data_IF_216039699909
#
_entry.id   IF_216039699909
#
_cell.length_a   1.000
_cell.length_b   1.000
_cell.length_c   1.000
_cell.angle_alpha   90.00
_cell.angle_beta   90.00
_cell.angle_gamma   90.00
#
_symmetry.space_group_name_H-M   'P 1'
#
loop_
_entity.id
_entity.type
_entity.pdbx_description
1 polymer ?
#
# COMPACT_ATOMS: atom_id res chain seq x y z
N UNK A 1 25.76 -3.98 -1.37
CA UNK A 1 25.62 -3.98 -2.85
C UNK A 1 24.54 -4.78 -3.23
N UNK A 2 22.92 -4.75 -3.23
CA UNK A 2 22.05 -5.15 -3.32
C UNK A 2 21.65 -5.37 -4.67
N UNK A 3 21.40 -6.81 -5.25
CA UNK A 3 21.73 -7.59 -6.22
C UNK A 3 20.14 -7.23 -6.90
N UNK A 4 20.00 -6.59 -7.39
CA UNK A 4 18.37 -6.03 -8.60
C UNK A 4 18.42 -7.65 -8.68
N UNK A 5 16.62 -8.02 -8.76
CA UNK A 5 16.05 -8.85 -9.47
C UNK A 5 16.90 -9.89 -10.92
N UNK A 6 16.81 -8.62 -11.55
CA UNK A 6 17.47 -8.53 -12.97
C UNK A 6 18.92 -9.14 -12.56
N UNK A 7 19.32 -9.29 -11.98
CA UNK A 7 20.84 -10.12 -12.14
C UNK A 7 21.11 -11.48 -11.45
N UNK A 8 19.90 -12.08 -11.19
CA UNK A 8 20.24 -13.24 -10.65
C UNK A 8 20.24 -14.46 -12.04
N UNK A 9 21.36 -15.30 -11.34
CA UNK A 9 21.61 -17.01 -12.47
C UNK A 9 20.35 -17.53 -12.83
N UNK A 10 20.24 -18.36 -13.82
CA UNK A 10 19.37 -18.86 -14.31
C UNK A 10 19.11 -20.20 -13.18
N UNK A 11 19.79 -20.73 -12.69
CA UNK A 11 19.61 -21.39 -10.95
C UNK A 11 20.34 -20.92 -10.30
N UNK A 12 19.81 -20.61 -8.52
CA UNK A 12 20.33 -19.74 -7.41
C UNK A 12 20.51 -21.29 -6.43
N UNK A 13 21.67 -21.20 -6.07
CA UNK A 13 22.03 -22.31 -4.96
C UNK A 13 21.01 -22.34 -3.73
N UNK A 14 20.84 -23.35 -2.81
CA UNK A 14 20.17 -23.90 -1.78
C UNK A 14 20.90 -22.35 -0.46
N UNK A 15 22.59 -22.56 -0.76
CA UNK A 15 22.57 -21.07 0.28
C UNK A 15 22.70 -19.76 0.09
N UNK A 16 22.47 -19.35 -1.60
CA UNK A 16 22.49 -17.80 -2.08
C UNK A 16 20.78 -18.07 -1.55
N UNK A 17 19.89 -19.13 -2.30
CA UNK A 17 18.19 -18.79 -1.56
C UNK A 17 18.60 -18.44 -0.45
N UNK A 18 18.73 -19.16 0.35
CA UNK A 18 18.79 -18.84 1.94
C UNK A 18 19.33 -17.42 2.44
N UNK A 19 20.17 -17.16 1.94
CA UNK A 19 20.82 -15.62 2.23
C UNK A 19 19.52 -14.87 1.69
N UNK A 20 19.08 -15.10 0.22
CA UNK A 20 18.04 -14.23 -0.36
C UNK A 20 16.88 -14.03 0.08
N UNK A 21 16.34 -15.20 0.89
CA UNK A 21 14.93 -15.60 1.44
C UNK A 21 14.75 -15.27 2.81
N UNK A 22 15.84 -15.42 3.38
CA UNK A 22 16.04 -15.77 5.30
C UNK A 22 15.06 -16.12 5.90
N UNK A 23 13.97 -15.67 6.75
CA UNK A 23 13.22 -16.30 7.38
C UNK A 23 12.00 -16.87 6.94
N UNK A 24 12.02 -16.76 4.84
CA UNK A 24 10.65 -17.76 3.98
C UNK A 24 11.88 -18.54 3.63
N UNK A 25 12.83 -19.20 4.18
CA UNK A 25 13.26 -20.21 3.40
C UNK A 25 13.06 -21.43 4.37
N UNK A 26 12.04 -22.10 3.36
CA UNK A 26 11.62 -23.26 4.54
C UNK A 26 12.67 -24.54 3.43
N UNK A 27 13.29 -25.19 4.83
CA UNK A 27 14.42 -25.47 4.21
C UNK A 27 14.14 -27.44 3.93
N UNK A 28 12.76 -28.08 4.02
CA UNK A 28 12.05 -28.91 3.94
C UNK A 28 11.55 -28.89 2.34
N UNK A 29 10.97 -27.73 1.95
CA UNK A 29 10.40 -27.53 0.82
C UNK A 29 11.24 -27.26 -0.30
N UNK A 30 12.21 -26.43 0.20
CA UNK A 30 13.11 -26.20 -0.69
C UNK A 30 14.34 -27.29 -1.34
N UNK A 31 14.72 -27.89 -0.41
CA UNK A 31 15.52 -28.99 -0.84
C UNK A 31 14.68 -30.15 -1.46
N UNK A 32 13.57 -30.06 -1.45
CA UNK A 32 12.58 -31.62 -2.22
C UNK A 32 12.46 -30.99 -3.41
N UNK A 33 12.37 -29.65 -3.72
CA UNK A 33 12.97 -28.28 -5.27
C UNK A 33 13.92 -28.74 -6.05
N UNK A 34 15.30 -28.77 -4.86
CA UNK A 34 16.52 -28.25 -5.51
C UNK A 34 17.20 -29.67 -6.77
N UNK A 35 17.22 -29.52 -7.76
CA UNK A 35 18.21 -30.33 -8.83
C UNK A 35 19.47 -31.24 -7.94
N UNK A 36 19.78 -32.49 -8.07
CA UNK A 36 21.01 -33.12 -7.28
C UNK A 36 22.23 -32.38 -7.25
N UNK A 37 22.42 -31.02 -7.70
CA UNK A 37 23.58 -30.19 -7.54
C UNK A 37 23.31 -28.78 -6.32
N UNK A 38 22.17 -28.72 -5.10
CA UNK A 38 21.68 -28.59 -5.00
C UNK A 38 21.06 -27.04 -5.16
N UNK A 39 20.66 -26.77 -6.31
CA UNK A 39 20.15 -25.36 -6.92
C UNK A 39 18.54 -25.58 -7.38
N UNK A 40 17.83 -24.51 -7.08
CA UNK A 40 16.23 -23.94 -7.69
C UNK A 40 16.57 -23.21 -9.00
N UNK A 41 15.24 -23.41 -9.73
CA UNK A 41 15.90 -22.91 -10.88
C UNK A 41 15.22 -21.42 -10.29
N UNK A 42 15.68 -19.97 -11.10
CA UNK A 42 14.90 -19.05 -11.16
C UNK A 42 13.96 -18.67 -11.14
N UNK A 43 12.66 -19.16 -12.09
CA UNK A 43 11.53 -19.23 -12.03
C UNK A 43 11.07 -20.19 -10.70
N UNK A 44 12.04 -20.63 -9.72
CA UNK A 44 10.80 -21.64 -8.91
C UNK A 44 11.31 -20.65 -7.75
N UNK A 45 12.43 -19.94 -7.63
CA UNK A 45 13.06 -19.28 -6.55
C UNK A 45 12.17 -17.90 -6.83
N UNK A 46 11.99 -17.58 -7.83
CA UNK A 46 11.02 -16.14 -7.75
C UNK A 46 9.25 -16.39 -7.52
N UNK A 47 9.52 -17.76 -7.49
CA UNK A 47 7.60 -18.11 -7.65
C UNK A 47 7.19 -18.36 -6.17
N UNK A 48 8.34 -19.02 -5.37
CA UNK A 48 8.53 -18.98 -3.86
C UNK A 48 8.91 -17.41 -2.95
N UNK A 49 9.84 -17.26 -3.85
CA UNK A 49 11.22 -15.90 -2.95
C UNK A 49 10.16 -14.71 -3.64
N UNK A 50 8.76 -14.53 -4.32
CA UNK A 50 7.49 -13.68 -4.33
C UNK A 50 6.51 -13.89 -3.66
N UNK A 51 7.08 -15.52 -2.59
CA UNK A 51 5.80 -15.53 -1.24
C UNK A 51 5.99 -14.06 -0.38
N UNK A 52 5.41 -13.22 -0.44
CA UNK A 52 5.74 -11.89 0.22
C UNK A 52 6.68 -11.01 -0.14
N UNK A 53 6.41 -9.88 -0.26
CA UNK A 53 8.31 -8.60 -0.44
C UNK A 53 8.71 -8.54 0.86
N UNK A 54 9.66 -9.15 0.87
CA UNK A 54 10.60 -8.88 2.17
C UNK A 54 10.58 -6.92 2.16
N UNK A 55 10.16 -6.43 3.27
CA UNK A 55 10.01 -4.69 3.30
C UNK A 55 11.65 -4.06 2.56
N UNK A 56 11.38 -3.64 1.77
CA UNK A 56 12.70 -2.38 1.53
C UNK A 56 11.92 -1.46 2.68
N UNK A 57 12.86 -1.96 3.46
CA UNK A 57 13.16 -0.69 5.18
C UNK A 57 11.90 -0.70 5.42
N UNK A 58 10.86 -1.24 5.66
CA UNK A 58 9.48 -1.33 6.71
C UNK A 58 9.87 -2.02 8.25
N UNK A 59 9.02 -1.81 9.17
CA UNK A 59 9.23 -2.55 10.63
C UNK A 59 8.31 -3.77 10.04
N UNK A 60 8.59 -4.62 11.12
CA UNK A 60 7.51 -5.81 10.95
C UNK A 60 6.08 -5.50 11.63
N UNK A 61 5.11 -5.94 11.46
CA UNK A 61 3.71 -5.98 11.63
C UNK A 61 3.84 -5.93 13.25
N UNK A 62 4.65 -7.01 13.79
CA UNK A 62 4.73 -6.60 15.07
C UNK A 62 5.64 -5.68 15.75
N UNK A 63 6.64 -4.94 15.30
CA UNK A 63 7.25 -3.83 15.43
C UNK A 63 6.26 -2.54 15.78
N UNK A 64 5.73 -2.44 14.03
CA UNK A 64 4.87 -1.26 13.69
C UNK A 64 3.48 -0.87 15.16
N UNK A 65 2.82 -2.34 15.17
CA UNK A 65 2.21 -2.67 16.70
C UNK A 65 2.77 -2.42 17.82
N UNK A 66 4.00 -2.62 18.32
CA UNK A 66 4.56 -2.24 19.52
C UNK A 66 5.11 -1.12 19.69
N UNK A 67 5.44 -0.45 18.35
CA UNK A 67 5.63 1.12 18.09
C UNK A 67 4.14 1.85 18.72
N UNK A 68 2.98 1.84 17.70
CA UNK A 68 1.93 2.16 17.83
C UNK A 68 1.23 1.85 19.40
N UNK A 69 1.71 0.73 19.98
CA UNK A 69 1.44 0.18 21.59
C UNK A 69 2.00 1.47 22.48
N UNK A 70 3.15 1.43 22.19
CA UNK A 70 4.09 2.60 22.67
C UNK A 70 3.55 4.00 23.01
N UNK A 71 3.50 4.67 21.36
CA UNK A 71 3.04 5.92 21.21
C UNK A 71 1.19 6.10 21.96
N UNK A 72 0.18 4.92 21.96
CA UNK A 72 -0.65 5.32 22.95
C UNK A 72 -0.56 4.97 23.95
N UNK A 73 0.15 4.43 24.67
CA UNK A 73 0.31 4.54 26.35
C UNK A 73 1.43 6.02 26.61
N UNK A 74 2.08 6.54 26.07
CA UNK A 74 2.49 7.51 26.08
C UNK A 74 1.36 8.82 25.82
N UNK A 75 0.36 8.73 25.21
CA UNK A 75 -0.82 9.55 24.37
C UNK A 75 -1.71 9.41 26.40
N UNK A 76 -1.67 8.23 27.12
CA UNK A 76 -2.65 7.99 27.90
C UNK A 76 -2.30 8.28 28.94
N UNK A 77 -0.57 8.17 29.21
CA UNK A 77 -0.20 8.67 30.51
C UNK A 77 0.18 10.49 30.35
N UNK A 78 -0.10 11.41 29.13
CA UNK A 78 -0.38 11.92 29.02
C UNK A 78 -1.86 12.59 29.22
N UNK A 79 -2.71 12.38 29.14
CA UNK A 79 -3.68 11.96 29.73
C UNK A 79 -4.59 12.67 28.18
N UNK A 80 -3.95 12.57 26.94
CA UNK A 80 -4.64 13.17 25.37
C UNK A 80 -5.75 12.36 25.23
N UNK A 81 -6.66 13.05 24.81
CA UNK A 81 -8.04 12.64 24.12
C UNK A 81 -7.48 12.75 22.37
N UNK A 82 -7.12 11.33 22.06
CA UNK A 82 -6.90 10.88 20.61
C UNK A 82 -7.85 11.35 19.98
N UNK A 83 -9.11 11.20 20.64
CA UNK A 83 -10.55 11.51 19.31
C UNK A 83 -10.64 12.61 19.23
N UNK A 84 -10.20 13.38 20.54
CA UNK A 84 -10.40 14.58 19.58
C UNK A 84 -9.36 15.40 18.56
N UNK A 85 -7.88 14.69 18.94
CA UNK A 85 -7.54 15.06 17.98
C UNK A 85 -7.70 14.45 16.49
N UNK A 86 -8.23 13.43 16.10
CA UNK A 86 -8.51 12.60 14.95
C UNK A 86 -9.90 13.45 14.64
N UNK A 87 -10.61 13.94 15.45
CA UNK A 87 -11.80 14.25 14.71
C UNK A 87 -11.94 15.62 14.70
N UNK A 88 -10.56 15.96 14.93
CA UNK A 88 -10.77 17.92 14.33
C UNK A 88 -9.52 17.94 12.86
N UNK A 89 -8.86 16.95 13.01
CA UNK A 89 -8.30 16.95 11.42
C UNK A 89 -9.15 16.10 10.62
N UNK A 90 -9.89 14.75 11.08
CA UNK A 90 -11.03 14.39 9.71
C UNK A 90 -11.66 15.46 9.34
N UNK A 91 -12.41 16.33 10.10
CA UNK A 91 -13.32 17.65 9.85
C UNK A 91 -12.60 18.69 9.18
N UNK A 92 -11.78 18.86 8.87
CA UNK A 92 -10.68 19.59 8.20
C UNK A 92 -11.15 21.10 9.35
N UNK A 93 -10.49 20.90 10.57
CA UNK A 93 -10.61 22.43 11.44
C UNK A 93 -9.52 22.76 10.99
N UNK A 94 -9.97 24.31 10.96
CA UNK A 94 -8.85 25.04 10.39
C UNK A 94 -7.37 24.65 11.76
N UNK A 95 -5.86 25.40 10.68
CA UNK A 95 -4.74 25.00 11.68
C UNK A 95 -4.50 25.49 12.92
N UNK A 96 -5.05 26.63 13.06
CA UNK A 96 -5.26 27.27 14.25
C UNK A 96 -6.04 26.62 15.27
N UNK A 97 -7.16 26.00 15.18
CA UNK A 97 -8.00 24.67 15.82
C UNK A 97 -7.15 23.87 16.42
N UNK A 98 -6.77 23.51 14.88
CA UNK A 98 -5.66 22.17 15.51
C UNK A 98 -4.51 22.29 16.11
N UNK A 99 -3.83 23.75 16.11
CA UNK A 99 -2.87 24.20 16.73
C UNK A 99 -3.10 23.98 18.92
N UNK A 100 -4.47 24.59 18.69
CA UNK A 100 -4.98 24.11 20.60
C UNK A 100 -4.84 23.32 20.84
N UNK A 101 -5.50 22.15 19.85
CA UNK A 101 -5.58 20.38 20.39
C UNK A 101 -4.55 20.02 20.60
N UNK A 102 -3.17 19.96 19.65
CA UNK A 102 -2.27 19.07 18.97
C UNK A 102 -1.21 19.93 20.20
N UNK A 103 -0.41 19.78 21.36
CA UNK A 103 0.06 20.96 21.83
C UNK A 103 1.51 19.97 22.09
N UNK A 104 1.40 19.13 21.94
CA UNK A 104 2.99 18.20 22.08
C UNK A 104 3.24 16.86 21.18
N UNK A 105 4.30 16.75 20.84
CA UNK A 105 4.71 15.58 19.75
C UNK A 105 3.98 14.34 20.60
N UNK A 106 3.54 14.09 21.73
CA UNK A 106 2.87 12.96 21.62
C UNK A 106 0.86 12.83 21.24
N UNK A 107 0.53 14.37 21.29
CA UNK A 107 -0.55 14.46 20.69
C UNK A 107 -0.76 14.38 18.94
N UNK A 108 0.91 14.76 18.17
CA UNK A 108 1.19 14.75 16.79
C UNK A 108 1.33 12.86 16.87
N UNK A 109 1.39 12.22 17.42
CA UNK A 109 1.91 10.46 17.32
C UNK A 109 0.43 10.19 18.29
N UNK A 110 -0.70 10.32 18.60
CA UNK A 110 -1.38 9.57 19.18
C UNK A 110 -1.96 8.64 18.00
N UNK A 111 -2.36 7.24 18.61
CA UNK A 111 -2.76 6.49 17.97
C UNK A 111 -5.11 6.37 17.60
N UNK A 112 -5.02 6.05 16.28
CA UNK A 112 -6.75 5.83 16.82
C UNK A 112 -6.84 4.25 16.64
N UNK A 113 -7.54 3.78 17.79
CA UNK A 113 -7.82 2.32 18.15
C UNK A 113 -8.78 1.74 17.43
N UNK A 114 -9.35 2.33 16.41
CA UNK A 114 -10.13 2.03 15.28
C UNK A 114 -9.73 0.81 14.03
N UNK A 115 -8.27 1.86 13.33
CA UNK A 115 -7.81 1.69 12.80
C UNK A 115 -6.31 1.50 12.57
N UNK A 116 -5.92 1.67 13.31
CA UNK A 116 -4.19 2.58 13.72
C UNK A 116 -3.70 3.57 13.10
N UNK A 117 -4.31 4.55 12.93
CA UNK A 117 -4.25 6.06 12.07
C UNK A 117 -3.64 6.19 13.29
N UNK A 118 -2.53 7.38 12.45
CA UNK A 118 -2.31 8.38 13.33
C UNK A 118 -2.72 9.71 12.51
N UNK A 119 -2.60 11.03 13.34
CA UNK A 119 -3.17 12.28 13.00
C UNK A 119 -2.76 12.95 11.30
N UNK A 120 -1.54 12.41 11.08
CA UNK A 120 -0.69 12.59 9.81
C UNK A 120 -0.96 11.66 8.72
N UNK A 121 -2.12 10.24 9.03
CA UNK A 121 -2.75 9.55 8.20
C UNK A 121 -3.57 10.11 7.31
N UNK A 122 -4.78 10.75 8.49
CA UNK A 122 -5.75 11.13 8.42
C UNK A 122 -6.01 12.50 7.15
N UNK A 123 -4.40 13.11 7.75
CA UNK A 123 -4.38 14.43 7.17
C UNK A 123 -3.76 14.51 5.34
N UNK A 124 -3.06 12.81 5.92
CA UNK A 124 -2.73 12.70 4.19
C UNK A 124 -3.98 12.23 3.11
N UNK A 125 -5.01 11.54 4.13
CA UNK A 125 -5.74 11.17 3.08
C UNK A 125 -6.90 11.80 2.83
N UNK A 126 -7.03 13.39 3.49
CA UNK A 126 -7.93 14.00 3.18
C UNK A 126 -7.35 15.02 1.77
N UNK A 127 -6.03 14.86 2.11
CA UNK A 127 -5.36 16.32 0.84
C UNK A 127 -4.72 17.43 1.86
N UNK A 128 -5.16 17.39 2.91
CA UNK A 128 -4.89 18.72 3.78
C UNK A 128 -3.41 19.52 4.04
N UNK A 129 -2.58 19.96 2.60
CA UNK A 129 -1.18 20.04 3.07
C UNK A 129 -1.10 20.72 3.55
N UNK A 130 -1.89 21.94 3.90
CA UNK A 130 -0.76 23.27 5.04
C UNK A 130 -1.43 22.18 6.51
N UNK A 131 -2.06 21.25 7.14
CA UNK A 131 -1.83 20.46 8.02
C UNK A 131 -0.86 19.12 8.21
N UNK A 132 -0.77 18.88 7.17
CA UNK A 132 -0.03 17.69 7.02
C UNK A 132 1.64 18.38 7.02
N UNK A 133 2.20 19.61 6.46
CA UNK A 133 3.34 20.51 6.68
C UNK A 133 3.33 21.07 8.17
N UNK A 134 2.22 21.49 8.57
CA UNK A 134 2.07 21.48 9.94
C UNK A 134 2.53 20.50 10.87
N UNK A 135 1.55 19.11 10.68
CA UNK A 135 2.42 17.65 11.76
C UNK A 135 3.62 17.73 12.11
N UNK A 136 4.18 17.66 10.48
CA UNK A 136 5.36 16.74 10.35
C UNK A 136 6.64 18.06 11.05
N UNK A 137 6.42 19.37 10.98
CA UNK A 137 7.03 20.18 11.68
C UNK A 137 6.99 20.20 13.21
N UNK A 138 5.95 19.65 13.77
CA UNK A 138 5.24 19.71 15.07
C UNK A 138 5.98 17.67 15.36
N UNK A 139 6.29 17.45 14.89
CA UNK A 139 7.23 15.68 15.65
C UNK A 139 6.66 14.98 15.02
N UNK A 140 5.72 15.03 13.69
CA UNK A 140 4.50 13.77 13.13
C UNK A 140 5.77 12.66 12.95
N UNK A 141 5.58 12.04 12.86
CA UNK A 141 6.41 10.73 12.24
C UNK A 141 6.20 10.09 11.09
N UNK A 142 6.58 10.17 9.99
CA UNK A 142 6.91 10.38 8.29
C UNK A 142 6.28 9.12 7.70
N UNK A 143 6.86 8.07 8.58
CA UNK A 143 7.09 7.12 7.85
C UNK A 143 6.10 5.61 8.80
N UNK A 144 5.27 6.25 10.02
CA UNK A 144 4.16 5.45 10.45
C UNK A 144 3.52 4.40 9.72
N UNK A 145 3.35 3.28 10.10
CA UNK A 145 2.55 2.09 9.62
C UNK A 145 1.18 1.99 10.76
N UNK A 146 -0.01 2.43 10.02
CA UNK A 146 -1.11 1.93 10.31
C UNK A 146 -1.89 1.02 10.61
N UNK A 147 -3.08 0.19 10.97
CA UNK A 147 -4.13 -0.76 11.08
C UNK A 147 -3.89 -1.36 9.58
N UNK A 148 -3.61 -0.98 8.32
CA UNK A 148 -3.12 -1.87 7.14
C UNK A 148 -1.75 -2.00 6.50
N UNK A 149 -0.92 -1.45 7.57
CA UNK A 149 -0.01 -0.95 7.24
C UNK A 149 0.65 -0.26 6.17
N UNK A 150 -0.13 0.51 5.94
CA UNK A 150 -0.03 1.93 4.61
C UNK A 150 0.85 3.08 6.01
N UNK A 151 1.12 3.91 5.16
CA UNK A 151 2.34 4.87 5.40
C UNK A 151 1.61 6.18 4.99
N UNK A 152 1.88 7.36 5.55
CA UNK A 152 0.79 8.52 5.08
C UNK A 152 0.84 9.12 3.71
N UNK A 153 2.42 8.36 3.18
CA UNK A 153 2.78 8.57 1.60
C UNK A 153 1.75 8.07 0.86
N UNK A 154 1.69 6.46 1.17
CA UNK A 154 0.54 5.08 0.48
C UNK A 154 -0.97 6.20 0.48
N UNK A 155 -1.40 7.00 1.63
CA UNK A 155 -2.67 7.43 1.43
C UNK A 155 -2.42 8.63 1.02
N UNK A 156 -1.41 9.57 1.03
CA UNK A 156 -1.36 10.66 0.08
C UNK A 156 -1.85 10.61 -1.39
N UNK A 157 -0.91 9.13 -1.96
CA UNK A 157 -0.43 8.54 -3.60
C UNK A 157 -1.89 8.43 -3.98
N UNK A 158 -2.72 6.95 -3.27
CA UNK A 158 -3.82 6.48 -3.45
C UNK A 158 -4.89 7.43 -3.60
N UNK A 159 -5.29 8.68 -2.91
CA UNK A 159 -6.14 9.41 -3.22
C UNK A 159 -5.10 10.81 -4.35
N UNK A 160 -3.90 10.68 -4.99
CA UNK A 160 -3.72 11.75 -5.71
C UNK A 160 -3.29 12.59 -5.56
N UNK A 161 -3.02 13.36 -4.46
CA UNK A 161 -2.50 14.49 -3.67
C UNK A 161 -1.03 14.26 -3.93
N UNK A 162 -0.63 14.98 -5.16
CA UNK A 162 0.81 15.46 -5.13
C UNK A 162 1.37 16.41 -4.30
N UNK A 163 0.86 17.48 -4.29
CA UNK A 163 1.21 18.12 -3.29
C UNK A 163 1.86 18.15 -1.67
N UNK A 164 0.70 16.83 -1.13
CA UNK A 164 1.10 15.84 -0.39
C UNK A 164 2.30 15.16 -0.03
N UNK A 165 2.58 14.49 -1.39
CA UNK A 165 3.14 13.22 -1.63
C UNK A 165 4.64 14.07 -1.65
N UNK A 166 4.72 14.66 -2.72
CA UNK A 166 5.86 15.81 -2.52
C UNK A 166 6.42 16.10 -1.46
N UNK A 167 5.73 16.74 -0.06
CA UNK A 167 6.01 17.36 1.11
C UNK A 167 6.29 16.29 2.00
N UNK A 168 5.89 14.99 1.50
CA UNK A 168 6.46 13.97 3.04
C UNK A 168 7.58 13.38 1.97
N UNK A 169 7.93 13.26 0.89
CA UNK A 169 8.62 12.67 0.62
C UNK A 169 10.07 13.60 0.26
N UNK A 170 9.65 15.28 0.44
CA UNK A 170 10.75 16.04 1.04
C UNK A 170 11.01 16.23 2.12
N UNK A 171 9.98 15.24 3.22
CA UNK A 171 10.14 14.99 4.85
C UNK A 171 10.71 14.04 5.19
N UNK A 172 11.60 13.43 3.85
CA UNK A 172 12.13 11.73 4.46
C UNK A 172 11.13 10.60 4.63
N UNK A 173 9.67 11.01 3.79
CA UNK A 173 9.23 9.33 3.50
C UNK A 173 9.92 8.30 2.78
N UNK A 174 9.96 7.14 2.96
CA UNK A 174 10.57 6.26 2.47
C UNK A 174 9.41 5.29 1.41
N UNK A 175 10.03 5.75 0.68
CA UNK A 175 8.64 4.79 -0.71
C UNK A 175 8.85 3.33 -0.72
N UNK A 176 9.58 3.27 -0.33
CA UNK A 176 9.90 1.43 -0.51
C UNK A 176 9.71 0.72 1.06
N UNK A 177 9.05 1.10 1.74
CA UNK A 177 7.55 0.46 2.93
C UNK A 177 6.88 0.19 2.41
N UNK A 178 6.34 -1.31 3.01
CA UNK A 178 5.35 -2.02 1.86
C UNK A 178 3.85 -1.82 2.90
N UNK A 179 2.59 -1.76 2.46
CA UNK A 179 1.55 -2.16 3.31
C UNK A 179 1.68 -3.86 3.73
N UNK A 180 0.76 -4.32 4.21
CA UNK A 180 0.32 -5.46 4.67
C UNK A 180 0.15 -6.31 3.74
N UNK A 181 -0.38 -5.80 2.75
CA UNK A 181 -0.52 -6.70 1.21
C UNK A 181 0.79 -6.71 0.56
N UNK A 182 2.15 -5.85 0.76
CA UNK A 182 3.28 -6.23 0.12
C UNK A 182 3.10 -4.91 -0.58
N UNK A 183 2.53 -3.88 -0.83
CA UNK A 183 2.23 -2.68 -2.24
C UNK A 183 3.11 -1.65 -1.60
N UNK A 184 4.07 -1.27 -1.71
CA UNK A 184 5.59 -0.22 -1.39
C UNK A 184 4.91 1.08 -1.90
N UNK A 185 4.93 2.30 -1.10
CA UNK A 185 4.67 3.57 -1.48
C UNK A 185 5.23 4.07 -2.84
N UNK A 186 6.09 3.62 -3.39
CA UNK A 186 6.63 4.40 -4.49
C UNK A 186 5.64 4.14 -5.78
N UNK A 187 4.36 3.31 -5.67
CA UNK A 187 3.33 3.42 -6.65
C UNK A 187 2.49 4.54 -6.57
N UNK A 188 2.70 5.34 -7.83
CA UNK A 188 1.81 6.55 -8.04
C UNK A 188 2.46 7.90 -7.87
N UNK A 189 3.85 8.04 -7.21
CA UNK A 189 4.86 8.85 -7.28
C UNK A 189 4.75 9.51 -8.59
N UNK A 190 5.59 8.80 -9.58
CA UNK A 190 5.47 9.14 -10.75
C UNK A 190 4.79 8.88 -11.74
N UNK A 191 3.19 8.92 -11.46
CA UNK A 191 2.45 8.54 -11.92
C UNK A 191 2.21 7.04 -12.53
N UNK A 192 2.92 6.25 -12.29
CA UNK A 192 3.20 4.97 -12.44
C UNK A 192 2.07 4.27 -11.32
N UNK A 193 0.75 3.89 -11.84
CA UNK A 193 0.35 3.61 -10.89
C UNK A 193 0.65 1.55 -10.72
N UNK A 194 0.26 0.96 -9.51
CA UNK A 194 0.67 -0.50 -9.61
C UNK A 194 0.86 -1.06 -10.80
N UNK A 195 1.76 -1.87 -11.23
CA UNK A 195 1.54 -2.13 -12.84
C UNK A 195 0.12 -3.78 -12.44
N UNK A 196 0.31 -4.56 -11.31
CA UNK A 196 -0.42 -5.18 -10.76
C UNK A 196 -2.05 -4.62 -10.42
N UNK A 197 -2.40 -3.56 -10.39
CA UNK A 197 -3.47 -3.23 -9.60
C UNK A 197 -4.99 -3.61 -10.41
N UNK A 198 -6.11 -4.00 -9.96
CA UNK A 198 -6.85 -4.96 -11.01
C UNK A 198 -7.61 -3.72 -11.64
N UNK A 199 -7.70 -2.56 -10.88
CA UNK A 199 -8.21 -0.94 -11.59
C UNK A 199 -7.70 -0.34 -12.57
N UNK A 200 -5.87 -0.42 -12.16
CA UNK A 200 -4.89 -0.36 -13.30
C UNK A 200 -4.77 -1.21 -14.51
N UNK A 201 -4.97 -2.64 -14.08
CA UNK A 201 -4.79 -3.17 -15.40
C UNK A 201 -6.02 -3.47 -16.18
N UNK A 202 -7.51 -2.73 -15.67
CA UNK A 202 -8.19 -2.69 -16.25
C UNK A 202 -8.71 -0.90 -16.88
N UNK A 203 -7.86 -0.18 -16.34
CA UNK A 203 -7.83 1.03 -17.30
C UNK A 203 -6.67 0.60 -18.55
N UNK A 204 -5.89 0.23 -18.53
CA UNK A 204 -4.55 0.02 -19.16
C UNK A 204 -4.51 -1.47 -20.19
N UNK A 205 -5.79 -1.80 -20.13
CA UNK A 205 -5.84 -3.10 -20.81
C UNK A 205 -5.83 -2.47 -22.68
N UNK A 206 -5.36 -3.72 -23.71
CA UNK A 206 -5.93 -3.45 -24.90
C UNK A 206 -6.16 -4.68 -25.00
N UNK A 207 -6.82 -6.05 -24.84
CA UNK A 207 -7.41 -6.58 -25.09
C UNK A 207 -8.15 -7.82 -24.30
N UNK A 208 -9.56 -8.09 -24.76
CA UNK A 208 -10.25 -8.90 -23.99
C UNK A 208 -10.14 -9.72 -22.70
N UNK A 209 -8.48 -10.33 -23.31
CA UNK A 209 -7.66 -11.71 -22.77
C UNK A 209 -7.61 -10.53 -21.03
N UNK A 210 -7.11 -9.17 -21.30
CA UNK A 210 -6.28 -8.46 -20.68
C UNK A 210 -7.23 -8.07 -19.83
N UNK A 211 -8.21 -7.60 -19.70
CA UNK A 211 -9.58 -6.83 -19.40
C UNK A 211 -10.15 -8.33 -18.30
N UNK A 212 -10.34 -9.27 -18.78
CA UNK A 212 -10.37 -10.58 -18.17
C UNK A 212 -10.05 -10.74 -17.08
N UNK A 213 -8.66 -10.63 -17.86
CA UNK A 213 -7.35 -11.25 -16.48
C UNK A 213 -7.24 -9.73 -15.26
N UNK A 214 -7.63 -8.75 -15.35
CA UNK A 214 -7.82 -7.92 -14.63
C UNK A 214 -9.06 -7.81 -14.03
N UNK A 215 -10.47 -8.04 -14.08
CA UNK A 215 -11.75 -8.63 -13.23
C UNK A 215 -11.59 -9.87 -12.65
N UNK A 216 -10.59 -10.80 -13.20
CA UNK A 216 -10.69 -12.36 -12.34
C UNK A 216 -9.77 -11.76 -11.18
N UNK A 217 -8.46 -11.08 -11.27
CA UNK A 217 -7.74 -10.79 -10.15
C UNK A 217 -8.32 -9.36 -9.17
N UNK A 218 -9.57 -8.29 -9.59
CA UNK A 218 -10.41 -8.11 -9.14
C UNK A 218 -11.27 -9.23 -8.45
N UNK A 219 -12.12 -10.11 -8.85
CA UNK A 219 -12.82 -10.89 -8.27
C UNK A 219 -11.73 -12.06 -7.32
N UNK A 220 -10.85 -11.74 -6.99
CA UNK A 220 -10.15 -12.76 -6.48
C UNK A 220 -9.12 -11.80 -5.33
N UNK A 221 -9.32 -10.29 -5.58
CA UNK A 221 -8.96 -9.57 -4.25
C UNK A 221 -10.17 -9.18 -3.32
N UNK A 222 -11.26 -9.31 -3.95
CA UNK A 222 -12.44 -9.25 -3.49
C UNK A 222 -12.80 -10.20 -2.49
N UNK A 223 -12.42 -11.55 -2.44
CA UNK A 223 -12.58 -12.45 -1.35
C UNK A 223 -11.40 -12.16 -0.65
N UNK A 224 -10.09 -11.44 -0.89
CA UNK A 224 -9.24 -11.78 0.16
C UNK A 224 -9.14 -10.30 1.28
N UNK A 225 -9.47 -8.87 0.70
CA UNK A 225 -9.34 -7.63 0.85
C UNK A 225 -10.33 -7.12 0.33
N UNK A 226 -11.79 -6.78 1.01
CA UNK A 226 -12.97 -6.07 0.11
C UNK A 226 -12.65 -5.09 0.56
N UNK A 227 -11.79 -4.64 2.01
CA UNK A 227 -12.28 -3.17 2.61
C UNK A 227 -10.98 -2.18 1.63
N UNK A 228 -10.18 -2.30 1.40
CA UNK A 228 -8.87 -1.73 0.98
C UNK A 228 -9.52 -1.14 -1.00
N UNK A 229 -10.82 -2.12 -1.55
CA UNK A 229 -10.80 -1.88 -3.11
C UNK A 229 -11.72 -0.88 -3.06
N UNK A 230 -11.55 0.39 -3.68
CA UNK A 230 -11.92 1.14 -4.35
C UNK A 230 -13.26 1.07 -5.14
N UNK A 231 -14.33 0.96 -4.64
CA UNK A 231 -15.40 0.52 -5.49
C UNK A 231 -15.87 1.78 -6.51
N UNK A 232 -15.82 2.96 -5.96
CA UNK A 232 -16.02 4.26 -6.60
C UNK A 232 -15.02 4.30 -7.74
N UNK A 233 -13.80 3.93 -7.57
CA UNK A 233 -12.95 4.35 -8.79
C UNK A 233 -12.82 3.09 -9.72
N UNK A 234 -13.28 1.95 -9.10
CA UNK A 234 -13.25 0.76 -10.35
C UNK A 234 -14.87 1.01 -10.89
N UNK A 235 -15.96 1.28 -10.36
CA UNK A 235 -16.87 1.52 -10.66
C UNK A 235 -16.76 2.60 -12.36
N UNK A 236 -16.01 3.78 -12.19
CA UNK A 236 -15.86 4.87 -13.17
C UNK A 236 -15.07 4.60 -13.72
N UNK A 237 -13.79 3.53 -13.58
CA UNK A 237 -13.02 3.08 -14.62
C UNK A 237 -14.12 1.71 -15.77
N UNK A 238 -14.56 0.91 -15.54
CA UNK A 238 -15.16 0.10 -16.41
C UNK A 238 -16.64 0.88 -17.00
N UNK A 239 -16.90 1.94 -16.45
CA UNK A 239 -17.88 2.72 -16.79
C UNK A 239 -17.21 4.09 -18.16
N UNK A 240 -15.62 4.37 -17.89
CA UNK A 240 -14.88 5.01 -18.89
C UNK A 240 -14.24 3.82 -19.84
N UNK A 241 -14.29 2.86 -19.75
CA UNK A 241 -13.55 2.18 -20.71
C UNK A 241 -14.40 1.34 -21.65
N UNK A 242 -16.04 1.67 -21.10
CA UNK A 242 -17.89 0.97 -21.69
C UNK A 242 -17.35 2.73 -22.56
N UNK A 243 -17.11 3.84 -22.06
CA UNK A 243 -17.40 5.18 -23.15
C UNK A 243 -16.34 5.11 -23.86
N UNK A 244 -15.51 4.26 -23.91
CA UNK A 244 -14.49 4.74 -24.96
C UNK A 244 -13.38 5.73 -24.43
N UNK A 245 -13.53 6.98 -23.53
CA UNK A 245 -13.39 7.91 -23.23
C UNK A 245 -11.62 8.33 -22.83
N UNK A 246 -10.71 6.92 -22.85
CA UNK A 246 -9.54 6.98 -22.58
C UNK A 246 -8.84 5.86 -23.73
N UNK A 247 -7.81 6.02 -23.99
CA UNK A 247 -6.99 5.37 -24.56
C UNK A 247 -6.81 3.94 -25.38
N UNK A 248 -7.94 3.86 -24.98
CA UNK A 248 -8.70 1.97 -24.97
C UNK A 248 -9.23 1.76 -26.46
N UNK A 249 -9.05 1.19 -27.32
CA UNK A 249 -9.86 0.62 -28.48
C UNK A 249 -10.91 -0.39 -28.00
N UNK A 250 -12.52 0.13 -28.66
CA UNK A 250 -13.72 -0.04 -28.20
C UNK A 250 -13.80 -1.35 -28.42
N UNK A 251 -12.86 -2.16 -29.11
CA UNK A 251 -13.24 -3.82 -29.38
C UNK A 251 -12.35 -4.52 -28.31
N UNK A 252 -11.73 -4.17 -27.60
CA UNK A 252 -11.14 -5.02 -25.74
C UNK A 252 -12.50 -5.17 -25.09
N UNK A 253 -13.73 -3.95 -24.98
CA UNK A 253 -14.70 -4.46 -23.73
C UNK A 253 -15.77 -5.49 -24.34
N UNK A 254 -15.85 -6.54 -24.44
CA UNK A 254 -16.76 -7.32 -25.12
C UNK A 254 -17.64 -7.61 -24.09
N UNK A 255 -19.55 -7.98 -24.36
CA UNK A 255 -20.09 -8.43 -23.73
C UNK A 255 -19.81 -9.33 -23.05
N UNK A 256 -19.28 -10.25 -22.34
CA UNK A 256 -18.16 -11.24 -21.86
C UNK A 256 -17.99 -10.37 -20.38
N UNK A 257 -16.66 -9.37 -21.18
CA UNK A 257 -16.01 -8.57 -19.66
C UNK A 257 -16.78 -7.57 -19.34
N UNK A 258 -18.34 -7.30 -20.14
CA UNK A 258 -19.27 -6.23 -19.05
C UNK A 258 -20.74 -7.30 -17.95
N UNK A 259 -20.83 -8.33 -18.22
CA UNK A 259 -20.95 -9.48 -17.47
C UNK A 259 -20.36 -9.99 -16.61
N UNK A 260 -19.03 -9.96 -16.50
CA UNK A 260 -17.95 -10.45 -15.48
C UNK A 260 -17.71 -8.97 -14.29
N UNK A 261 -17.61 -7.73 -15.01
CA UNK A 261 -17.45 -6.51 -14.41
C UNK A 261 -18.86 -6.57 -13.82
N UNK A 262 -20.07 -7.10 -14.04
CA UNK A 262 -21.12 -6.46 -13.68
C UNK A 262 -21.31 -7.58 -11.91
N UNK A 263 -21.08 -8.87 -12.10
CA UNK A 263 -20.33 -10.01 -11.54
C UNK A 263 -19.62 -9.16 -10.23
N UNK A 264 -18.30 -8.94 -10.26
CA UNK A 264 -17.20 -8.26 -9.64
C UNK A 264 -18.33 -7.02 -8.64
N UNK A 265 -18.92 -6.01 -9.63
CA UNK A 265 -19.38 -4.90 -9.22
C UNK A 265 -20.41 -5.33 -8.25
N UNK A 266 -21.24 -6.72 -8.08
CA UNK A 266 -21.85 -7.30 -7.51
C UNK A 266 -21.43 -7.72 -6.08
N UNK A 267 -19.93 -8.20 -6.70
CA UNK A 267 -19.53 -9.05 -4.95
C UNK A 267 -18.87 -7.58 -4.17
N UNK A 268 -18.32 -6.69 -4.61
CA UNK A 268 -18.17 -5.27 -3.81
C UNK A 268 -19.23 -4.75 -3.21
#
# INVERSE_FOLDING_TARGET
MGASASSLPDKVTLDQAKSLAGDRFDDAKWQEAADPEGNVTKETFLSWGNAAPVPGGGVTKEQAEAEAAADMQAADAAGIDWKAVHSCIRWAKPVDEVALIILSPAHSNCVDTGNGNYPIHIAAQNGHFDLVKWLVANGAKVNVQNGTGQTPLHMAISYDYGEVSGHLLSSGANVEICNWDGNPAKFGIDGDKDPNDPIFLLDSCKTTEQALAALSAMEERSKTDKESIDKSKFAMTGMQVKKGTKSLEKESWTPECQARFGEVMGML
#
